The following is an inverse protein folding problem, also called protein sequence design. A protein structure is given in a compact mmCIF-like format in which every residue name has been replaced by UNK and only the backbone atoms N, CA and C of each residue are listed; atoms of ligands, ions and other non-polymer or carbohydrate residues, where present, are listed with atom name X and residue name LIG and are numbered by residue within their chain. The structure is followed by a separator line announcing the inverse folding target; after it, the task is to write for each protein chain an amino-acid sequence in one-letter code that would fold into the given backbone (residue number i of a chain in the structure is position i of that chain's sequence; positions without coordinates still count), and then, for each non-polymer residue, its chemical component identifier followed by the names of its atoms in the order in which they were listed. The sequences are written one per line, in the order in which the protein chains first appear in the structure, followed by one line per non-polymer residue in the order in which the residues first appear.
data_IF_944497562544
#
_entry.id   IF_944497562544
#
_cell.length_a   1.000
_cell.length_b   1.000
_cell.length_c   1.000
_cell.angle_alpha   90.00
_cell.angle_beta   90.00
_cell.angle_gamma   90.00
#
_symmetry.space_group_name_H-M   'P 1'
#
loop_
_entity.id
_entity.type
_entity.pdbx_description
1 polymer ?
#
# COMPACT_ATOMS: atom_id res chain seq x y z
N UNK A 1 15.99 -8.40 -10.02
CA UNK A 1 14.85 -9.07 -10.20
C UNK A 1 14.16 -8.52 -11.60
N UNK A 2 13.58 -9.96 -12.22
CA UNK A 2 13.03 -9.73 -13.57
C UNK A 2 11.33 -10.14 -13.40
N UNK A 3 10.83 -9.08 -14.07
CA UNK A 3 9.16 -9.98 -13.78
C UNK A 3 8.44 -10.04 -15.07
N UNK A 4 8.04 -11.15 -15.66
CA UNK A 4 7.30 -11.46 -16.83
C UNK A 4 5.84 -11.82 -16.46
N UNK A 5 4.93 -11.64 -17.22
CA UNK A 5 3.60 -12.56 -17.95
C UNK A 5 3.64 -13.62 -18.42
N UNK A 6 3.32 -14.30 -18.08
CA UNK A 6 3.02 -15.99 -19.22
C UNK A 6 4.32 -15.77 -20.21
N UNK A 7 4.02 -15.47 -21.39
CA UNK A 7 5.23 -15.89 -22.52
C UNK A 7 5.81 -14.20 -23.22
N UNK A 8 5.21 -13.56 -22.00
CA UNK A 8 5.40 -11.96 -23.16
C UNK A 8 6.85 -11.07 -22.72
N UNK A 9 6.83 -10.17 -23.11
CA UNK A 9 8.10 -9.78 -22.69
C UNK A 9 8.16 -9.36 -21.27
N UNK A 10 9.44 -9.25 -20.80
CA UNK A 10 9.60 -8.89 -19.32
C UNK A 10 9.25 -7.23 -19.20
N UNK A 11 8.55 -7.09 -17.92
CA UNK A 11 7.50 -6.06 -17.64
C UNK A 11 8.72 -5.00 -16.96
N UNK A 12 9.50 -6.15 -15.85
CA UNK A 12 10.63 -4.97 -14.82
C UNK A 12 11.33 -5.93 -15.41
N UNK A 13 12.93 -5.31 -15.40
CA UNK A 13 14.15 -5.98 -16.03
C UNK A 13 15.36 -5.58 -14.92
N UNK A 14 16.13 -6.11 -14.95
CA UNK A 14 17.03 -6.39 -13.97
C UNK A 14 17.28 -5.25 -12.53
N UNK A 15 16.22 -5.29 -11.64
CA UNK A 15 16.11 -4.08 -10.66
C UNK A 15 16.53 -4.72 -9.35
N UNK A 16 18.13 -4.22 -9.47
CA UNK A 16 18.16 -4.20 -8.07
C UNK A 16 18.37 -2.50 -7.09
N UNK A 17 17.54 -3.34 -5.93
CA UNK A 17 17.62 -2.08 -5.49
C UNK A 17 17.23 -2.42 -3.61
N UNK A 18 17.58 -1.31 -2.56
CA UNK A 18 17.17 -1.59 -1.22
C UNK A 18 16.14 -0.05 -0.75
N UNK A 19 15.34 -1.16 -0.11
CA UNK A 19 14.34 -0.28 0.71
C UNK A 19 14.84 -0.10 2.19
N UNK A 20 15.86 0.66 2.80
CA UNK A 20 15.63 0.89 3.85
C UNK A 20 14.36 1.12 4.83
N UNK A 21 14.49 0.19 6.18
CA UNK A 21 13.53 0.49 7.18
C UNK A 21 13.23 1.54 7.49
N UNK A 22 11.90 2.20 8.04
CA UNK A 22 11.58 3.29 8.84
C UNK A 22 11.38 4.67 7.31
N UNK A 23 12.29 4.30 5.91
CA UNK A 23 12.13 5.23 5.11
C UNK A 23 10.96 6.42 5.01
N UNK A 24 10.68 7.19 3.67
CA UNK A 24 9.85 7.25 3.25
C UNK A 24 9.93 7.20 1.60
N UNK A 25 9.43 6.85 0.73
CA UNK A 25 9.91 7.14 -0.72
C UNK A 25 8.90 6.95 -1.77
N UNK A 26 9.03 7.98 -2.70
CA UNK A 26 8.14 7.75 -4.06
C UNK A 26 8.73 6.57 -5.21
N UNK A 27 7.96 6.27 -5.46
CA UNK A 27 7.80 5.20 -6.84
C UNK A 27 6.96 5.85 -7.63
N UNK A 28 7.59 6.78 -8.76
CA UNK A 28 7.36 7.40 -10.03
C UNK A 28 7.41 6.54 -11.60
N UNK A 29 7.09 7.16 -12.27
CA UNK A 29 7.54 6.97 -13.88
C UNK A 29 5.85 6.85 -14.95
N UNK A 30 6.12 6.50 -16.03
CA UNK A 30 5.06 6.33 -16.95
C UNK A 30 3.91 5.50 -16.88
N UNK A 31 2.79 5.78 -17.44
CA UNK A 31 1.86 4.88 -17.24
C UNK A 31 2.33 3.83 -18.00
N UNK A 32 2.16 2.72 -17.49
CA UNK A 32 2.90 0.94 -17.96
C UNK A 32 4.30 0.66 -17.45
N UNK A 33 4.82 1.99 -17.07
CA UNK A 33 6.35 1.08 -16.65
C UNK A 33 6.65 -0.25 -15.63
N UNK A 34 5.62 -0.28 -15.19
CA UNK A 34 5.39 -1.68 -14.40
C UNK A 34 5.41 -0.72 -12.55
N UNK A 35 5.05 -0.09 -12.40
CA UNK A 35 4.51 0.16 -11.12
C UNK A 35 4.13 -0.10 -10.24
N UNK A 36 2.52 -0.36 -10.90
CA UNK A 36 1.52 -2.09 -9.79
C UNK A 36 2.31 -3.18 -9.74
N UNK A 37 3.24 -3.56 -10.65
CA UNK A 37 3.97 -5.11 -10.93
C UNK A 37 5.00 -4.82 -9.81
N UNK A 38 5.66 -4.14 -9.85
CA UNK A 38 6.88 -3.72 -8.55
C UNK A 38 6.29 -3.67 -7.48
N UNK A 39 4.67 -3.12 -6.53
CA UNK A 39 4.15 -2.98 -5.44
C UNK A 39 2.92 -4.58 -5.04
N UNK A 40 2.94 -5.21 -6.87
CA UNK A 40 2.48 -6.60 -6.17
C UNK A 40 3.46 -8.08 -6.07
N UNK A 41 5.31 -7.45 -6.42
CA UNK A 41 5.91 -8.20 -5.94
C UNK A 41 6.48 -8.03 -4.58
N UNK A 42 6.63 -6.13 -4.01
CA UNK A 42 6.44 -5.85 -2.39
C UNK A 42 5.63 -6.69 -2.01
N UNK A 43 4.33 -6.81 -2.42
CA UNK A 43 3.34 -7.41 -1.58
C UNK A 43 2.99 -9.37 -1.54
N UNK A 44 4.49 -9.47 -1.72
CA UNK A 44 4.24 -10.65 -2.04
C UNK A 44 3.13 -11.52 -3.03
N UNK A 45 2.33 -10.98 -3.50
CA UNK A 45 0.95 -11.60 -4.36
C UNK A 45 1.43 -11.75 -5.64
N UNK A 46 3.05 -11.96 -5.95
CA UNK A 46 3.71 -12.06 -7.28
C UNK A 46 4.84 -12.28 -7.03
N UNK A 47 5.49 -13.71 -7.63
CA UNK A 47 6.71 -14.18 -7.21
C UNK A 47 7.61 -13.60 -8.83
N UNK A 48 8.77 -13.01 -8.63
CA UNK A 48 9.78 -12.52 -9.39
C UNK A 48 10.26 -14.04 -10.37
N UNK A 49 10.32 -13.73 -12.10
CA UNK A 49 10.69 -14.75 -12.82
C UNK A 49 11.81 -14.78 -12.92
N UNK A 50 12.57 -14.50 -12.35
CA UNK A 50 14.23 -14.09 -12.29
C UNK A 50 14.75 -13.65 -11.41
N UNK A 51 15.65 -13.85 -10.24
CA UNK A 51 16.35 -13.23 -8.95
C UNK A 51 15.64 -13.09 -7.36
N UNK A 52 16.26 -12.99 -6.57
CA UNK A 52 15.85 -12.68 -5.60
C UNK A 52 15.27 -11.82 -4.56
N UNK A 53 13.92 -11.91 -4.07
CA UNK A 53 13.50 -11.00 -3.30
C UNK A 53 13.38 -11.09 -1.63
N UNK A 54 14.53 -10.41 -0.83
CA UNK A 54 14.85 -10.97 0.55
C UNK A 54 13.68 -9.56 1.29
N UNK A 55 12.86 -10.16 2.01
CA UNK A 55 12.19 -9.13 2.86
C UNK A 55 12.02 -9.40 4.21
N UNK A 56 11.91 -8.30 4.85
CA UNK A 56 12.05 -8.33 6.88
C UNK A 56 13.31 -9.19 7.15
N UNK A 57 14.31 -9.64 6.38
CA UNK A 57 15.60 -10.72 7.10
C UNK A 57 14.99 -11.93 6.25
N UNK A 58 13.99 -12.64 5.64
CA UNK A 58 13.84 -13.51 4.88
C UNK A 58 13.63 -13.39 3.43
N UNK A 59 14.44 -14.94 2.72
CA UNK A 59 14.29 -14.96 1.29
C UNK A 59 12.91 -15.73 0.91
N UNK A 60 12.53 -14.40 0.26
CA UNK A 60 11.27 -15.16 -0.25
C UNK A 60 10.90 -16.43 -0.82
N UNK A 61 12.02 -17.14 -1.48
CA UNK A 61 12.34 -17.64 -2.48
C UNK A 61 12.10 -18.80 -1.74
N UNK A 62 12.54 -19.36 -0.53
CA UNK A 62 12.64 -19.92 0.36
C UNK A 62 11.29 -20.55 1.56
N UNK A 63 10.39 -19.50 1.21
CA UNK A 63 9.26 -19.40 2.45
C UNK A 63 8.03 -20.60 1.73
N UNK A 64 7.39 -21.21 2.59
CA UNK A 64 6.32 -21.38 3.09
C UNK A 64 5.17 -20.60 2.74
N UNK A 65 4.23 -21.42 1.79
CA UNK A 65 2.79 -20.57 2.13
C UNK A 65 2.24 -19.91 3.29
N UNK A 66 2.67 -20.61 4.27
CA UNK A 66 1.88 -19.71 5.58
C UNK A 66 2.86 -18.71 5.89
N UNK A 67 4.40 -18.98 5.95
CA UNK A 67 5.16 -17.49 6.52
C UNK A 67 5.03 -16.62 5.15
N UNK A 68 4.79 -16.76 3.92
CA UNK A 68 4.51 -16.11 3.25
C UNK A 68 3.27 -15.21 3.77
N UNK A 69 1.76 -16.12 4.22
CA UNK A 69 0.74 -15.23 4.82
C UNK A 69 1.22 -14.61 5.59
N UNK A 70 1.83 -14.95 6.76
CA UNK A 70 2.24 -14.28 8.07
C UNK A 70 3.24 -12.83 7.55
N UNK A 71 4.21 -13.18 6.82
CA UNK A 71 4.66 -11.48 6.06
C UNK A 71 3.73 -10.60 5.42
N UNK A 72 3.05 -11.08 4.71
CA UNK A 72 1.78 -10.39 3.88
C UNK A 72 1.21 -9.45 4.91
N UNK A 73 0.84 -10.09 6.42
CA UNK A 73 0.24 -9.50 7.30
C UNK A 73 0.98 -8.37 7.72
N UNK A 74 2.28 -7.87 7.70
CA UNK A 74 2.76 -6.95 7.93
C UNK A 74 2.72 -5.74 6.76
N UNK A 75 2.29 -5.90 5.65
CA UNK A 75 2.56 -4.83 4.80
C UNK A 75 0.70 -4.41 4.81
N UNK A 76 0.28 -3.22 5.01
CA UNK A 76 -0.09 -2.71 4.69
C UNK A 76 -0.40 -2.21 3.47
N UNK A 77 -1.33 -2.68 2.19
CA UNK A 77 -1.57 -2.30 0.90
C UNK A 77 -2.78 -1.20 0.64
N UNK A 78 -2.77 -0.13 -0.37
CA UNK A 78 -3.69 0.83 -0.83
C UNK A 78 -3.89 0.69 -2.88
N UNK A 79 -4.43 0.14 -2.78
CA UNK A 79 -5.00 -0.20 -4.32
C UNK A 79 -6.07 1.11 -5.26
N UNK A 80 -5.05 1.27 -6.21
CA UNK A 80 -5.73 2.19 -7.30
C UNK A 80 -7.60 1.70 -7.24
N UNK A 81 -7.45 0.91 -7.42
CA UNK A 81 -9.35 0.06 -7.61
C UNK A 81 -9.93 0.17 -5.73
N UNK A 82 -9.13 0.50 -4.96
CA UNK A 82 -9.84 0.37 -3.50
C UNK A 82 -9.80 -1.05 -2.94
N UNK A 83 -10.06 -2.01 -3.52
CA UNK A 83 -10.46 -3.89 -3.48
C UNK A 83 -11.52 -3.35 -1.60
N UNK A 84 -11.97 -3.12 -1.54
CA UNK A 84 -12.92 -3.12 -0.82
C UNK A 84 -14.09 -4.97 -1.06
N UNK A 85 -14.58 -4.95 -0.18
CA UNK A 85 -15.52 -6.34 0.15
C UNK A 85 -16.67 -5.22 -0.20
N UNK A 86 -17.26 -5.80 -1.23
CA UNK A 86 -18.81 -5.01 -1.06
C UNK A 86 -20.23 -5.57 -0.34
N UNK A 87 -19.87 -6.73 -0.03
CA UNK A 87 -20.67 -7.45 1.09
C UNK A 87 -19.97 -7.21 2.64
N UNK A 88 -19.24 -6.78 3.24
CA UNK A 88 -18.97 -6.08 4.11
C UNK A 88 -18.95 -4.72 4.64
N UNK A 89 -19.47 -4.08 5.39
CA UNK A 89 -19.34 -2.92 6.11
C UNK A 89 -18.83 -2.17 5.86
N UNK A 90 -18.55 -0.53 5.88
CA UNK A 90 -17.16 0.46 5.78
C UNK A 90 -16.42 -0.19 7.37
N UNK A 91 -17.33 -0.30 8.01
CA UNK A 91 -16.21 -0.23 9.36
C UNK A 91 -16.04 -2.16 9.20
N UNK A 92 -16.38 -3.32 8.62
CA UNK A 92 -15.32 -4.56 8.56
C UNK A 92 -14.54 -4.50 7.63
N UNK A 93 -14.70 -3.77 6.71
CA UNK A 93 -13.40 -3.42 5.86
C UNK A 93 -12.22 -3.16 6.59
N UNK A 94 -12.43 -1.88 7.05
CA UNK A 94 -11.40 -1.63 7.95
C UNK A 94 -10.89 -2.17 9.11
N UNK A 95 -11.84 -2.67 9.85
CA UNK A 95 -11.47 -4.36 10.49
C UNK A 95 -10.78 -5.51 10.33
N UNK A 96 -10.61 -5.58 9.17
CA UNK A 96 -10.50 -6.55 8.32
C UNK A 96 -9.12 -7.44 9.09
N UNK A 97 -7.97 -6.45 8.46
CA UNK A 97 -6.58 -7.04 9.19
C UNK A 97 -6.82 -7.59 10.36
N UNK A 98 -7.07 -7.18 11.49
CA UNK A 98 -7.25 -7.42 12.73
C UNK A 98 -8.22 -8.73 12.54
N UNK A 99 -9.70 -8.84 12.10
CA UNK A 99 -9.83 -10.03 12.14
C UNK A 99 -8.87 -11.47 10.97
N UNK A 100 -8.37 -10.93 10.45
CA UNK A 100 -7.51 -11.57 9.30
C UNK A 100 -6.47 -12.72 10.52
N UNK A 101 -6.04 -11.34 11.34
CA UNK A 101 -4.77 -11.93 12.65
C UNK A 101 -5.49 -12.78 13.88
N UNK A 102 -7.03 -13.02 13.86
CA UNK A 102 -7.63 -13.98 14.83
C UNK A 102 -7.87 -13.14 16.25
N UNK A 103 -7.59 -11.52 16.38
CA UNK A 103 -8.10 -10.71 17.04
C UNK A 103 -9.14 -10.64 17.33
N UNK A 104 -9.75 -10.50 18.77
CA UNK A 104 -11.59 -10.54 19.49
C UNK A 104 -11.55 -9.10 19.13
N UNK A 105 -13.05 -9.09 18.95
CA UNK A 105 -13.79 -7.83 18.45
C UNK A 105 -13.32 -6.76 19.31
N UNK A 106 -13.90 -6.74 20.32
CA UNK A 106 -13.72 -5.87 21.70
C UNK A 106 -12.69 -5.13 22.08
N UNK A 107 -11.15 -6.03 21.23
CA UNK A 107 -9.92 -6.02 21.55
C UNK A 107 -9.19 -4.67 21.11
N UNK A 108 -9.84 -4.53 19.89
CA UNK A 108 -9.77 -3.43 18.17
C UNK A 108 -10.77 -2.05 17.88
N UNK A 109 -12.39 -2.57 18.75
CA UNK A 109 -13.34 -1.88 18.17
C UNK A 109 -13.19 -0.40 18.29
N UNK A 110 -12.64 -0.34 19.42
CA UNK A 110 -12.31 1.47 19.76
C UNK A 110 -11.21 1.74 18.53
N UNK A 111 -10.12 1.31 18.45
CA UNK A 111 -9.31 1.86 17.31
C UNK A 111 -9.95 2.58 15.91
N UNK A 112 -10.50 0.83 15.72
CA UNK A 112 -11.62 1.11 14.25
C UNK A 112 -12.38 2.27 14.38
N UNK A 113 -12.95 2.40 14.91
CA UNK A 113 -14.41 3.91 15.35
C UNK A 113 -13.28 4.93 15.49
N UNK A 114 -12.34 5.44 16.41
CA UNK A 114 -11.66 6.46 16.02
C UNK A 114 -10.79 6.94 14.65
N UNK A 115 -10.06 5.48 14.26
CA UNK A 115 -9.63 6.13 13.28
C UNK A 115 -10.45 6.12 11.86
N UNK A 116 -11.95 5.52 11.67
CA UNK A 116 -13.24 5.81 10.70
C UNK A 116 -13.48 7.12 11.07
N UNK A 117 -13.61 7.26 12.11
CA UNK A 117 -14.00 9.07 13.07
C UNK A 117 -13.05 10.15 12.50
N UNK A 118 -11.39 10.07 11.90
CA UNK A 118 -10.62 10.55 11.77
C UNK A 118 -10.49 10.86 10.08
N UNK A 119 -10.83 9.96 9.28
CA UNK A 119 -10.46 10.49 8.49
C UNK A 119 -11.86 10.61 7.46
N UNK A 120 -13.41 10.82 8.85
CA UNK A 120 -14.28 11.49 8.18
C UNK A 120 -15.53 10.26 7.76
N UNK A 121 -15.64 9.39 8.26
CA UNK A 121 -16.24 7.96 7.95
C UNK A 121 -17.11 7.72 9.15
N UNK A 122 -17.18 8.41 10.07
CA UNK A 122 -18.18 8.31 11.11
C UNK A 122 -19.75 7.65 10.80
N UNK A 123 -19.95 8.48 10.20
CA UNK A 123 -21.72 8.41 10.05
C UNK A 123 -21.83 7.21 8.69
N UNK A 124 -20.57 6.49 8.08
CA UNK A 124 -20.31 5.73 7.12
C UNK A 124 -20.59 4.30 7.24
N UNK A 125 -20.03 4.15 8.43
CA UNK A 125 -19.37 3.08 9.63
C UNK A 125 -20.57 1.68 8.78
N UNK A 126 -21.63 1.53 8.58
CA UNK A 126 -22.66 1.01 8.88
C UNK A 126 -23.00 0.39 7.05
N UNK A 127 -22.29 1.99 6.10
CA UNK A 127 -22.45 1.55 4.44
C UNK A 127 -22.24 0.41 4.21
N UNK A 128 -22.37 0.31 3.45
CA UNK A 128 -21.59 -1.14 2.10
C UNK A 128 -20.65 -0.11 0.95
N UNK A 129 -19.53 -0.74 0.26
CA UNK A 129 -18.96 -0.02 -0.56
C UNK A 129 -19.60 0.36 -1.61
N UNK A 130 -20.76 -0.30 -2.05
CA UNK A 130 -21.51 0.29 -3.87
C UNK A 130 -22.54 1.46 -3.14
N UNK A 131 -22.89 1.90 -2.03
CA UNK A 131 -23.15 3.36 -2.03
C UNK A 131 -22.19 4.69 -1.22
N UNK A 132 -20.94 3.93 -1.00
CA UNK A 132 -20.08 4.76 -0.99
C UNK A 132 -19.40 5.93 -2.50
N UNK A 133 -19.30 7.39 -1.94
CA UNK A 133 -18.60 7.93 -3.29
C UNK A 133 -17.13 7.33 -3.30
N UNK A 134 -16.71 7.46 -4.49
CA UNK A 134 -15.20 7.36 -4.74
C UNK A 134 -13.75 8.14 -3.10
N UNK A 135 -14.23 9.19 -3.06
CA UNK A 135 -13.29 9.28 -1.95
C UNK A 135 -13.89 9.19 -0.80
N UNK A 136 -15.20 8.64 -0.43
CA UNK A 136 -15.06 7.68 1.11
C UNK A 136 -14.35 5.78 0.74
N UNK A 137 -14.78 5.56 -0.02
CA UNK A 137 -14.01 3.88 -0.80
C UNK A 137 -12.61 4.52 -0.57
N UNK A 138 -11.87 5.48 -1.27
CA UNK A 138 -10.29 5.90 -1.09
C UNK A 138 -9.99 5.85 0.59
N UNK A 139 -11.10 6.77 0.90
CA UNK A 139 -10.54 6.89 2.96
C UNK A 139 -10.26 5.41 3.33
N UNK A 140 -11.71 4.84 3.24
CA UNK A 140 -11.84 3.50 3.76
C UNK A 140 -10.72 2.43 3.51
N UNK A 141 -10.20 2.44 2.06
CA UNK A 141 -9.19 1.44 1.94
C UNK A 141 -7.86 2.27 2.58
N UNK A 142 -7.38 3.41 2.30
CA UNK A 142 -6.32 3.68 3.12
C UNK A 142 -6.92 3.77 4.61
N UNK A 143 -7.88 3.59 5.36
CA UNK A 143 -8.02 3.30 7.19
C UNK A 143 -7.80 1.65 6.95
N UNK A 144 -8.30 1.08 6.05
CA UNK A 144 -7.88 -0.31 6.36
C UNK A 144 -6.34 -0.94 5.96
N UNK A 145 -5.93 0.27 5.65
CA UNK A 145 -4.52 -0.12 5.33
C UNK A 145 -3.34 -0.20 6.25
N UNK A 146 -3.90 0.77 6.82
CA UNK A 146 -3.21 1.56 8.21
C UNK A 146 -3.63 1.01 9.58
N UNK A 147 -4.88 0.71 9.34
CA UNK A 147 -4.91 0.19 10.94
C UNK A 147 -4.55 -0.57 11.73
N UNK A 148 -3.79 -1.64 11.65
CA UNK A 148 -2.70 -2.95 12.01
C UNK A 148 -1.58 -2.29 12.00
N UNK A 149 -1.23 -1.20 11.71
CA UNK A 149 0.47 -0.53 11.97
C UNK A 149 1.09 -1.28 11.58
N UNK A 150 1.49 -1.58 9.84
CA UNK A 150 2.03 -2.07 9.02
C UNK A 150 3.17 -1.84 8.92
N UNK A 151 4.58 -2.55 9.36
CA UNK A 151 5.85 -2.44 9.03
C UNK A 151 6.30 -1.64 8.01
N UNK A 152 5.29 -2.13 6.64
CA UNK A 152 5.38 -2.06 5.06
C UNK A 152 3.82 -1.10 4.69
N UNK A 153 3.98 0.05 4.45
CA UNK A 153 2.80 0.40 3.92
C UNK A 153 3.07 0.90 2.26
N UNK A 154 2.50 -0.07 1.45
CA UNK A 154 2.52 0.02 -0.13
C UNK A 154 1.28 1.04 -0.55
N UNK A 155 1.08 2.22 -1.34
CA UNK A 155 -0.04 3.15 -2.00
C UNK A 155 -0.09 3.14 -3.46
N UNK A 156 -0.68 2.66 -4.07
CA UNK A 156 -0.82 2.89 -5.50
C UNK A 156 -1.18 4.25 -5.60
N UNK A 157 -1.01 5.03 -6.73
CA UNK A 157 -2.04 6.81 -6.41
C UNK A 157 -3.20 6.52 -5.74
N UNK A 158 -2.94 6.92 -4.22
CA UNK A 158 -3.70 7.26 -3.41
C UNK A 158 -4.29 8.27 -3.27
N UNK A 159 -4.05 9.68 -3.91
CA UNK A 159 -4.56 10.70 -4.04
C UNK A 159 -5.51 10.54 -5.57
N UNK A 160 -5.46 10.20 -6.29
CA UNK A 160 -5.86 10.29 -7.97
C UNK A 160 -6.86 10.50 -7.80
N UNK A 161 -7.90 10.12 -7.08
CA UNK A 161 -9.82 10.32 -6.32
C UNK A 161 -10.16 11.02 -5.39
N UNK A 162 -9.31 11.85 -4.95
CA UNK A 162 -9.56 12.31 -4.06
C UNK A 162 -9.34 13.75 -4.16
N UNK A 163 -10.23 15.62 -3.02
CA UNK A 163 -9.58 16.79 -3.60
C UNK A 163 -8.42 17.42 -3.26
N UNK A 164 -7.86 18.14 -4.15
CA UNK A 164 -6.34 19.00 -3.16
C UNK A 164 -5.78 18.51 -1.64
N UNK A 165 -7.48 19.19 -0.96
CA UNK A 165 -7.07 19.43 0.51
C UNK A 165 -7.14 18.10 1.24
N UNK A 166 -7.97 17.26 0.65
CA UNK A 166 -7.83 15.74 1.15
C UNK A 166 -6.28 15.00 0.99
N UNK A 167 -6.11 15.13 -0.49
CA UNK A 167 -4.83 14.82 -0.81
C UNK A 167 -3.42 15.19 0.42
N UNK A 168 -3.44 16.32 0.94
CA UNK A 168 -2.30 16.72 1.63
C UNK A 168 -2.81 16.11 2.97
N UNK A 169 -3.97 15.98 3.11
CA UNK A 169 -4.35 15.44 4.90
C UNK A 169 -3.72 13.77 4.64
N UNK A 170 -4.04 13.02 4.07
CA UNK A 170 -3.44 12.04 3.19
C UNK A 170 -1.61 11.82 3.28
N UNK A 171 -1.64 12.78 2.80
CA UNK A 171 0.04 12.53 2.49
C UNK A 171 0.59 13.01 4.20
N UNK A 172 0.10 14.07 4.94
CA UNK A 172 0.03 14.17 6.48
C UNK A 172 0.35 12.72 7.19
N UNK A 173 -1.20 12.11 6.82
CA UNK A 173 -0.90 10.40 7.76
C UNK A 173 -0.05 9.68 7.38
N UNK A 174 0.35 9.43 5.86
CA UNK A 174 1.59 8.94 5.52
C UNK A 174 3.07 8.86 6.14
N UNK A 175 3.45 10.86 6.31
CA UNK A 175 4.17 11.01 7.39
C UNK A 175 4.57 10.95 8.57
N UNK A 176 3.05 11.01 9.30
CA UNK A 176 3.05 10.85 10.37
C UNK A 176 3.64 9.06 10.53
N UNK A 177 2.60 8.49 10.01
CA UNK A 177 2.96 6.76 10.39
C UNK A 177 4.84 6.56 10.02
N UNK A 178 5.36 7.26 9.14
CA UNK A 178 6.41 6.83 9.08
C UNK A 178 7.32 7.67 10.02
N UNK A 179 6.85 8.17 10.30
CA UNK A 179 7.73 8.98 12.24
C UNK A 179 7.56 7.72 13.10
N UNK A 180 6.34 7.41 13.09
CA UNK A 180 5.80 6.00 13.73
C UNK A 180 6.39 5.02 13.41
N UNK A 181 7.56 5.08 12.81
CA UNK A 181 8.32 3.53 12.54
C UNK A 181 7.92 2.61 10.84
N UNK A 182 6.66 3.54 10.42
CA UNK A 182 6.22 2.64 9.32
C UNK A 182 7.38 2.69 8.04
N UNK A 183 7.66 1.87 7.43
CA UNK A 183 7.91 2.19 6.05
C UNK A 183 7.44 2.39 4.85
N UNK A 184 7.38 3.33 4.52
CA UNK A 184 6.42 3.94 3.66
C UNK A 184 6.73 3.90 2.10
N UNK A 185 6.29 3.14 0.92
CA UNK A 185 6.70 3.41 -0.79
C UNK A 185 4.81 4.22 -1.36
N UNK A 186 5.43 5.19 -1.83
CA UNK A 186 3.59 5.82 -2.61
C UNK A 186 4.04 5.66 -4.30
N UNK A 187 3.60 5.12 -4.85
CA UNK A 187 3.72 4.97 -6.18
C UNK A 187 2.51 6.00 -6.71
N UNK A 188 3.35 6.83 -7.10
CA UNK A 188 2.22 7.94 -8.08
C UNK A 188 2.97 9.14 -8.97
N UNK A 189 2.62 9.60 -9.75
CA UNK A 189 2.87 10.65 -11.36
C UNK A 189 2.03 11.80 -11.00
N UNK A 190 1.92 12.29 -9.83
CA UNK A 190 1.38 13.48 -9.40
C UNK A 190 2.72 14.22 -8.42
N UNK A 191 3.42 15.13 -9.65
CA UNK A 191 4.78 15.95 -8.89
C UNK A 191 4.10 17.00 -7.97
N UNK A 192 3.41 17.66 -8.44
CA UNK A 192 3.02 18.12 -6.76
C UNK A 192 2.52 17.81 -5.72
N UNK A 193 2.21 16.62 -5.69
CA UNK A 193 2.35 15.83 -3.84
C UNK A 193 3.96 15.62 -3.83
N UNK A 194 4.77 15.07 -4.71
CA UNK A 194 6.28 14.94 -4.32
C UNK A 194 7.03 15.59 -3.64
N UNK A 195 6.14 17.13 -4.95
CA UNK A 195 7.32 18.26 -4.24
C UNK A 195 6.97 19.17 -3.00
N UNK A 196 5.87 18.03 -2.11
CA UNK A 196 5.46 19.04 -0.54
C UNK A 196 6.40 17.96 0.36
N UNK A 197 6.88 17.00 -0.20
CA UNK A 197 7.86 16.33 1.25
C UNK A 197 9.40 15.73 0.17
N UNK A 198 10.41 15.83 0.76
CA UNK A 198 11.16 15.77 0.70
C UNK A 198 11.86 14.36 0.98
N UNK A 199 11.56 13.85 -0.04
CA UNK A 199 11.93 12.19 -0.06
C UNK A 199 12.14 11.42 -1.19
N UNK A 200 13.12 10.33 -1.00
CA UNK A 200 13.83 9.73 -2.15
C UNK A 200 13.01 8.72 -3.45
N UNK A 201 13.60 9.24 -4.70
CA UNK A 201 12.75 8.60 -5.89
C UNK A 201 13.13 7.64 -6.22
N UNK A 202 12.26 6.42 -6.44
CA UNK A 202 12.65 5.05 -7.71
C UNK A 202 11.78 6.16 -8.77
N UNK A 203 12.53 6.07 -9.37
CA UNK A 203 11.87 6.06 -11.11
C UNK A 203 12.06 5.30 -11.87
N UNK A 204 10.79 3.99 -12.50
CA UNK A 204 10.53 3.22 -12.86
C UNK A 204 10.28 3.34 -14.25
N UNK A 205 11.10 3.43 -15.41
CA UNK A 205 11.33 3.82 -16.70
C UNK A 205 11.44 2.31 -17.99
N UNK A 206 10.92 2.17 -18.33
CA UNK A 206 11.08 0.98 -19.57
C UNK A 206 11.30 -0.74 -18.55
N UNK A 207 10.82 -0.55 -17.75
CA UNK A 207 10.71 -2.27 -16.56
C UNK A 207 12.16 -1.83 -15.51
N UNK A 208 12.74 -0.52 -15.63
CA UNK A 208 14.23 -0.73 -14.82
C UNK A 208 14.05 0.51 -14.00
N UNK A 209 14.66 0.60 -13.49
CA UNK A 209 14.38 1.23 -11.88
C UNK A 209 15.83 2.28 -11.71
N UNK A 210 15.67 3.42 -11.30
CA UNK A 210 17.05 4.27 -11.53
C UNK A 210 16.26 5.25 -9.98
N UNK A 211 17.60 5.32 -9.58
CA UNK A 211 16.88 6.14 -7.62
C UNK A 211 18.07 7.58 -7.71
N UNK A 212 17.00 8.30 -7.37
CA UNK A 212 17.26 9.46 -7.15
C UNK A 212 16.99 9.49 -5.51
N UNK A 213 18.37 10.44 -4.89
CA UNK A 213 18.18 11.00 -3.72
C UNK A 213 17.80 12.59 -3.59
#
# INVERSE_FOLDING_TARGET
VGLRYGLGPEVLRDLTFRIEPHTFQFLTGPSGAGKTSLLRLLLLSLRPTRGLITMFDNDVATLSKDDLATLRRRIGIVFQDFRLLDHMTTYENVALPFRVMGKDEDSYRGEVVELLNWVGLGDRMGALPPVLSGGEKQRAAIARAVIARPQLLLADEPTGNVDPNLAQRLLRLFIELNKSGTTVLIATHDIGLMDQYDARRLVLHEGRLHVYE
#
